data_IF_599057277108
#
_entry.id   IF_599057277108
#
_cell.length_a   1.000
_cell.length_b   1.000
_cell.length_c   1.000
_cell.angle_alpha   90.00
_cell.angle_beta   90.00
_cell.angle_gamma   90.00
#
_symmetry.space_group_name_H-M   'P 1'
#
loop_
_entity.id
_entity.type
_entity.pdbx_description
1 polymer ?
#
# COMPACT_ATOMS: atom_id res chain seq x y z
N UNK A 1 -0.77 -7.37 -9.62
CA UNK A 1 -2.19 -7.39 -9.38
C UNK A 1 -2.55 -5.76 -9.07
N UNK A 2 -1.73 -5.02 -7.72
CA UNK A 2 -2.87 -4.40 -7.45
C UNK A 2 -2.17 -2.72 -8.09
N UNK A 3 -0.78 -3.00 -8.63
CA UNK A 3 -0.18 -2.16 -9.45
C UNK A 3 -1.00 -1.79 -10.40
N UNK A 4 -1.90 -3.13 -11.59
CA UNK A 4 -1.77 -3.03 -12.72
C UNK A 4 -3.16 -2.72 -12.92
N UNK A 5 -3.99 -3.24 -11.77
CA UNK A 5 -5.59 -2.70 -11.48
C UNK A 5 -5.48 -1.31 -11.74
N UNK A 6 -4.33 -0.64 -10.65
CA UNK A 6 -4.73 0.61 -10.72
C UNK A 6 -3.75 1.59 -12.10
N UNK A 7 -3.51 0.95 -12.35
CA UNK A 7 -2.75 1.52 -14.17
C UNK A 7 -4.14 2.02 -15.26
N UNK A 8 -4.76 0.03 -14.91
CA UNK A 8 -6.15 -0.10 -15.79
C UNK A 8 -6.96 1.15 -15.86
N UNK A 9 -7.12 1.47 -14.38
CA UNK A 9 -7.85 2.78 -13.94
C UNK A 9 -7.19 4.17 -14.09
N UNK A 10 -6.11 4.45 -15.28
CA UNK A 10 -5.29 5.45 -14.90
C UNK A 10 -4.69 6.08 -14.43
N UNK A 11 -4.22 5.11 -12.97
CA UNK A 11 -3.44 5.75 -11.70
C UNK A 11 -1.95 5.17 -11.89
N UNK A 12 -1.65 5.39 -12.62
CA UNK A 12 0.25 5.56 -13.04
C UNK A 12 1.42 5.97 -12.03
N UNK A 13 1.16 6.77 -11.07
CA UNK A 13 2.18 7.25 -10.31
C UNK A 13 2.15 6.27 -8.72
N UNK A 14 2.75 6.00 -8.32
CA UNK A 14 3.25 5.46 -6.87
C UNK A 14 4.52 5.13 -6.22
N UNK A 15 5.05 5.38 -5.21
CA UNK A 15 5.86 4.85 -4.44
C UNK A 15 5.37 3.33 -3.64
N UNK A 16 6.52 2.35 -3.72
CA UNK A 16 6.51 1.49 -3.34
C UNK A 16 7.81 0.93 -1.98
N UNK A 17 7.23 0.26 -0.98
CA UNK A 17 8.68 0.31 -0.30
C UNK A 17 7.98 -1.37 0.40
N UNK A 18 9.09 -1.93 0.81
CA UNK A 18 9.25 -3.11 1.74
C UNK A 18 9.51 -3.12 3.20
N UNK A 19 8.27 -3.25 3.55
CA UNK A 19 7.93 -2.94 5.53
C UNK A 19 7.94 -4.56 5.97
N UNK A 20 8.05 -3.90 7.24
CA UNK A 20 7.70 -4.85 8.59
C UNK A 20 6.09 -4.99 9.23
N UNK A 21 5.82 -5.87 9.22
CA UNK A 21 4.57 -5.56 9.51
C UNK A 21 3.85 -6.64 10.78
N UNK A 22 3.25 -5.87 11.89
CA UNK A 22 2.72 -6.62 13.13
C UNK A 22 1.57 -6.89 13.66
N UNK A 23 0.55 -8.16 14.13
CA UNK A 23 -0.44 -8.30 14.42
C UNK A 23 -1.37 -9.22 14.53
N UNK A 24 -2.35 -9.17 14.04
CA UNK A 24 -3.55 -10.91 14.28
C UNK A 24 -2.86 -11.31 13.43
N UNK A 25 -2.74 -11.05 12.44
CA UNK A 25 -1.22 -12.21 12.06
C UNK A 25 -0.33 -12.74 12.84
N UNK A 26 -0.46 -13.72 13.70
CA UNK A 26 0.91 -13.92 14.57
C UNK A 26 2.18 -14.52 13.50
N UNK A 27 3.06 -14.48 13.11
CA UNK A 27 4.10 -15.53 12.72
C UNK A 27 4.54 -16.33 13.34
N UNK A 28 4.85 -17.34 12.77
CA UNK A 28 5.43 -18.54 13.17
C UNK A 28 6.69 -18.81 13.65
N UNK A 29 6.56 -19.34 14.89
CA UNK A 29 8.04 -19.86 15.38
C UNK A 29 8.89 -20.80 14.46
N UNK A 30 9.99 -20.00 13.95
CA UNK A 30 10.96 -20.56 13.27
C UNK A 30 11.75 -21.38 13.72
N UNK A 31 12.07 -22.77 14.07
CA UNK A 31 13.64 -23.40 14.26
C UNK A 31 14.90 -23.02 13.77
N UNK A 32 15.77 -21.82 13.95
CA UNK A 32 17.13 -21.58 13.13
C UNK A 32 18.27 -22.12 13.90
N UNK A 33 18.80 -23.20 13.35
CA UNK A 33 20.11 -23.67 14.24
C UNK A 33 20.28 -24.28 15.60
N UNK A 34 18.25 -24.63 15.67
CA UNK A 34 18.15 -25.25 17.40
C UNK A 34 17.23 -24.72 18.31
N UNK A 35 17.93 -22.84 17.85
CA UNK A 35 17.00 -21.70 18.93
C UNK A 35 15.93 -21.58 18.15
N UNK A 36 14.67 -21.20 18.69
CA UNK A 36 13.51 -21.02 18.89
C UNK A 36 13.62 -19.63 18.47
N UNK A 37 13.00 -19.06 17.43
CA UNK A 37 12.96 -17.49 17.07
C UNK A 37 11.50 -17.14 16.88
N UNK A 38 10.81 -16.35 17.82
CA UNK A 38 9.19 -15.71 17.13
C UNK A 38 9.85 -14.91 16.37
N UNK A 39 9.44 -15.65 15.27
CA UNK A 39 9.03 -14.55 14.27
C UNK A 39 7.75 -13.76 14.57
N UNK A 40 8.28 -12.41 14.74
CA UNK A 40 6.74 -11.24 15.26
C UNK A 40 6.42 -10.51 13.81
N UNK A 41 7.15 -10.01 13.44
CA UNK A 41 7.08 -9.31 12.24
C UNK A 41 7.15 -10.42 11.00
N UNK A 42 5.90 -10.08 10.01
CA UNK A 42 5.97 -10.34 8.72
C UNK A 42 5.83 -9.75 7.80
N UNK A 43 7.11 -9.82 6.43
CA UNK A 43 6.98 -8.69 5.85
C UNK A 43 5.85 -8.91 4.41
N UNK A 44 5.76 -7.47 4.74
CA UNK A 44 4.82 -6.86 3.88
C UNK A 44 5.14 -5.66 2.79
N UNK A 45 4.58 -5.08 1.53
CA UNK A 45 4.14 -4.05 0.97
C UNK A 45 3.69 -2.85 1.13
N UNK A 46 3.77 -1.83 1.36
CA UNK A 46 3.38 -0.23 1.48
C UNK A 46 3.35 0.11 0.19
N UNK A 47 2.47 0.49 -0.20
CA UNK A 47 1.98 1.32 -1.49
C UNK A 47 1.49 2.85 -0.66
N UNK A 48 2.13 3.64 -1.95
CA UNK A 48 2.26 5.06 -0.90
C UNK A 48 1.39 6.15 -2.80
N UNK A 49 0.06 5.89 -2.88
CA UNK A 49 -0.11 7.20 -3.46
C UNK A 49 -1.11 8.36 -3.13
N UNK A 50 -0.55 9.41 -3.99
CA UNK A 50 -1.43 10.69 -3.71
C UNK A 50 -2.36 11.04 -5.10
N UNK A 51 -3.55 10.99 -4.62
CA UNK A 51 -4.22 10.98 -5.87
C UNK A 51 -5.25 12.31 -5.73
N UNK A 52 -6.04 13.01 -6.53
CA UNK A 52 -7.52 13.68 -6.62
C UNK A 52 -8.30 13.62 -5.93
N UNK A 53 -9.10 14.32 -5.55
CA UNK A 53 -10.13 13.61 -4.53
C UNK A 53 -11.27 12.81 -4.98
N UNK A 54 -11.48 13.31 -6.48
CA UNK A 54 -12.37 11.94 -7.11
C UNK A 54 -12.37 11.26 -7.71
N UNK A 55 -10.65 10.66 -7.40
CA UNK A 55 -10.14 9.35 -7.68
C UNK A 55 -9.35 8.72 -6.32
N UNK A 56 -10.14 9.13 -5.40
CA UNK A 56 -9.67 8.46 -4.54
C UNK A 56 -10.53 7.01 -3.83
N UNK A 57 -12.21 7.28 -3.88
CA UNK A 57 -13.18 6.14 -3.99
C UNK A 57 -12.68 5.10 -4.75
N UNK A 58 -12.71 5.30 -5.93
CA UNK A 58 -11.88 4.63 -6.99
C UNK A 58 -10.99 3.62 -7.27
N UNK A 59 -9.73 4.63 -6.43
CA UNK A 59 -8.79 3.51 -6.08
C UNK A 59 -8.78 2.74 -4.80
N UNK A 60 -10.00 2.57 -3.71
CA UNK A 60 -9.93 1.87 -2.80
C UNK A 60 -10.40 0.98 -3.16
N UNK A 61 -11.72 1.19 -3.78
CA UNK A 61 -12.06 -0.02 -4.48
C UNK A 61 -11.23 -1.09 -5.23
N UNK A 62 -10.66 -0.53 -6.02
CA UNK A 62 -10.15 -1.60 -6.67
C UNK A 62 -8.86 -2.47 -5.71
N UNK A 63 -8.33 -1.25 -5.00
CA UNK A 63 -7.73 -2.28 -4.06
C UNK A 63 -7.66 -3.55 -3.49
N UNK A 64 -9.27 -3.06 -2.85
CA UNK A 64 -9.60 -3.95 -1.75
C UNK A 64 -10.22 -5.14 -2.76
N UNK A 65 -10.82 -5.13 -3.71
CA UNK A 65 -11.21 -6.01 -5.03
C UNK A 65 -9.86 -6.94 -5.26
N UNK A 66 -8.80 -6.42 -5.42
CA UNK A 66 -7.62 -7.29 -6.09
C UNK A 66 -6.43 -7.73 -4.79
N UNK A 67 -6.63 -7.13 -3.51
CA UNK A 67 -6.08 -7.25 -2.23
C UNK A 67 -6.38 -8.12 -1.62
N UNK A 68 -7.75 -8.36 -1.76
CA UNK A 68 -8.66 -9.34 -0.53
C UNK A 68 -8.39 -10.96 -1.25
N UNK A 69 -7.62 -11.31 -0.05
CA UNK A 69 -7.34 -12.91 -0.03
C UNK A 69 -8.41 -13.85 0.65
N UNK A 70 -9.27 -12.48 1.40
CA UNK A 70 -10.33 -13.25 2.62
C UNK A 70 -9.69 -14.05 3.97
N UNK A 71 -8.56 -13.82 4.21
CA UNK A 71 -7.24 -13.94 5.15
C UNK A 71 -6.87 -13.56 5.61
N UNK A 72 -6.92 -13.33 7.09
CA UNK A 72 -6.19 -12.91 8.32
C UNK A 72 -4.28 -12.42 7.70
N UNK A 73 -4.36 -10.92 7.79
CA UNK A 73 -2.92 -10.67 6.85
C UNK A 73 -3.12 -9.64 5.61
N UNK A 74 -4.35 -9.36 4.99
CA UNK A 74 -4.58 -8.30 4.01
C UNK A 74 -3.99 -7.17 3.97
N UNK A 75 -4.19 -6.93 5.19
CA UNK A 75 -3.38 -5.22 5.16
C UNK A 75 -4.07 -4.45 6.24
N UNK A 76 -4.24 -3.15 5.52
CA UNK A 76 -5.02 -2.34 5.77
C UNK A 76 -4.97 -0.77 4.78
N UNK A 77 -5.99 0.14 4.45
CA UNK A 77 -5.50 1.07 3.59
C UNK A 77 -5.87 2.18 4.38
N UNK A 78 -5.28 3.12 4.33
CA UNK A 78 -5.26 4.35 5.44
C UNK A 78 -5.52 5.51 4.04
N UNK A 79 -6.45 6.23 4.36
CA UNK A 79 -6.28 7.86 3.84
C UNK A 79 -6.38 8.91 4.45
N UNK A 80 -5.23 9.52 3.98
CA UNK A 80 -4.73 10.75 4.85
C UNK A 80 -4.87 12.27 3.75
N UNK A 81 -5.29 13.39 4.40
CA UNK A 81 -5.16 14.82 3.64
C UNK A 81 -3.48 14.96 3.07
N UNK A 82 -3.29 15.21 1.72
CA UNK A 82 -2.01 16.37 1.69
C UNK A 82 -2.69 17.37 1.25
N UNK A 83 -1.91 18.98 2.16
CA UNK A 83 -2.49 19.85 1.84
C UNK A 83 -2.15 20.63 0.13
N UNK A 84 -0.93 20.23 -0.06
CA UNK A 84 -0.03 20.28 -0.97
C UNK A 84 0.46 19.44 -1.72
N UNK A 85 0.50 19.28 -3.14
CA UNK A 85 1.59 18.56 -4.09
C UNK A 85 2.04 19.40 -5.31
N UNK A 86 3.32 18.91 -5.63
CA UNK A 86 4.14 19.66 -5.98
C UNK A 86 4.99 18.49 -7.00
N UNK A 87 4.45 19.13 -8.76
CA UNK A 87 5.60 18.43 -9.49
C UNK A 87 6.71 18.80 -9.91
N UNK A 88 8.24 18.10 -9.00
CA UNK A 88 9.62 18.89 -9.34
C UNK A 88 9.93 19.31 -10.55
N UNK A 89 9.64 18.71 -11.27
CA UNK A 89 9.57 18.84 -13.31
C UNK A 89 9.24 19.43 -13.86
N UNK A 90 8.21 20.46 -13.46
CA UNK A 90 6.99 21.28 -14.10
C UNK A 90 6.71 22.26 -13.25
N UNK A 91 7.16 22.07 -12.10
CA UNK A 91 6.42 23.32 -10.93
C UNK A 91 4.70 22.95 -10.71
N UNK A 92 4.49 22.03 -11.22
CA UNK A 92 2.59 22.14 -11.75
C UNK A 92 2.14 21.36 -9.90
N UNK A 93 1.18 22.27 -9.49
CA UNK A 93 0.16 22.36 -8.14
C UNK A 93 -0.75 21.32 -7.72
N UNK A 94 -1.04 20.69 -6.86
CA UNK A 94 -2.02 20.07 -6.47
C UNK A 94 -2.65 18.93 -7.53
N UNK A 95 -4.00 19.56 -8.12
CA UNK A 95 -4.47 18.12 -9.04
C UNK A 95 -3.50 18.13 -10.59
N UNK A 96 -2.54 18.88 -10.56
CA UNK A 96 -1.74 18.92 -11.95
C UNK A 96 -0.63 18.21 -11.61
N UNK A 97 -0.21 18.02 -10.29
CA UNK A 97 0.84 17.66 -9.77
C UNK A 97 0.75 15.99 -9.91
N UNK A 98 -0.34 15.37 -9.09
CA UNK A 98 -0.84 14.49 -9.35
C UNK A 98 -1.53 13.56 -10.57
#
# INVERSE_FOLDING_TARGET
>A
DVREALTEIGITGMTVSEVKGFGRQKGHTEIYRGAEYAVDFLPKIKIELVLADDAVERAIDVIVEVARSGKIGDGKIFVLPVEEAIRIRTGERSDAAV
#
